data_IF_302580951503
#
_entry.id   IF_302580951503
#
_cell.length_a   1.000
_cell.length_b   1.000
_cell.length_c   1.000
_cell.angle_alpha   90.00
_cell.angle_beta   90.00
_cell.angle_gamma   90.00
#
_symmetry.space_group_name_H-M   'P 1'
#
loop_
_entity.id
_entity.type
_entity.pdbx_description
1 polymer ?
#
# COMPACT_ATOMS: atom_id res chain seq x y z
N UNK A 1 11.91 -21.43 10.23
CA UNK A 1 10.66 -20.60 9.30
C UNK A 1 11.24 -19.96 8.21
N UNK A 2 10.78 -20.49 7.33
CA UNK A 2 10.69 -19.87 5.92
C UNK A 2 10.08 -18.52 5.86
N UNK A 3 11.27 -17.33 5.80
CA UNK A 3 11.14 -16.23 5.47
C UNK A 3 11.07 -15.83 3.76
N UNK A 4 9.51 -15.96 3.56
CA UNK A 4 9.34 -15.73 2.87
C UNK A 4 9.22 -13.98 2.24
N UNK A 5 10.19 -13.57 1.24
CA UNK A 5 10.25 -12.46 1.07
C UNK A 5 9.00 -12.24 -0.10
N UNK A 6 8.26 -11.03 0.46
CA UNK A 6 6.99 -11.07 -0.15
C UNK A 6 7.06 -10.23 -1.74
N UNK A 7 6.45 -10.86 -2.93
CA UNK A 7 6.97 -10.91 -3.31
C UNK A 7 6.81 -8.74 -4.62
N UNK A 8 7.42 -9.05 -5.45
CA UNK A 8 7.18 -7.33 -5.85
C UNK A 8 5.74 -7.85 -6.47
N UNK A 9 5.02 -8.76 -6.96
CA UNK A 9 3.89 -8.36 -6.92
C UNK A 9 2.60 -8.12 -5.81
N UNK A 10 3.22 -8.67 -5.02
CA UNK A 10 2.39 -8.65 -3.43
C UNK A 10 2.44 -7.21 -3.20
N UNK A 11 3.50 -6.87 -3.30
CA UNK A 11 4.04 -5.22 -3.12
C UNK A 11 3.29 -3.72 -3.63
N UNK A 12 3.56 -4.39 -5.49
CA UNK A 12 2.04 -3.86 -5.55
C UNK A 12 0.75 -4.12 -5.68
N UNK A 13 0.10 -4.86 -5.42
CA UNK A 13 -1.25 -5.41 -5.01
C UNK A 13 -1.35 -4.48 -3.93
N UNK A 14 -0.56 -4.74 -2.46
CA UNK A 14 -0.58 -3.62 -1.71
C UNK A 14 -0.94 -2.30 -1.91
N UNK A 15 -0.41 -1.61 -2.35
CA UNK A 15 0.24 -0.56 -2.70
C UNK A 15 -1.27 0.28 -3.89
N UNK A 16 -1.96 -0.63 -5.01
CA UNK A 16 -2.69 -0.48 -5.40
C UNK A 16 -4.45 -0.62 -4.57
N UNK A 17 -4.08 -1.59 -3.46
CA UNK A 17 -5.50 -1.91 -2.57
C UNK A 17 -5.40 -0.78 -1.52
N UNK A 18 -4.05 -0.45 -1.21
CA UNK A 18 -4.49 0.67 -0.17
C UNK A 18 -4.41 2.20 -1.14
N UNK A 19 -4.13 2.60 -2.27
CA UNK A 19 -4.48 3.35 -2.96
C UNK A 19 -6.26 3.83 -3.47
N UNK A 20 -6.77 2.66 -3.61
CA UNK A 20 -7.89 2.45 -4.53
C UNK A 20 -9.01 2.45 -2.99
N UNK A 21 -8.46 1.94 -1.80
CA UNK A 21 -9.36 1.75 -0.92
C UNK A 21 -9.10 3.76 -0.32
N UNK A 22 -8.48 4.25 -0.12
CA UNK A 22 -7.81 5.83 0.09
C UNK A 22 -8.77 6.72 -0.72
N UNK A 23 -8.61 6.73 -1.83
CA UNK A 23 -9.29 7.38 -2.92
C UNK A 23 -11.12 6.69 -2.53
N UNK A 24 -11.34 5.64 -2.84
CA UNK A 24 -12.88 5.80 -2.10
C UNK A 24 -13.24 5.91 -1.07
N UNK A 25 -12.81 5.85 -0.03
CA UNK A 25 -12.97 6.39 1.28
C UNK A 25 -13.76 7.96 0.93
N UNK A 26 -12.06 8.94 0.69
CA UNK A 26 -12.19 10.20 0.49
C UNK A 26 -13.04 10.54 0.00
N UNK A 27 -13.64 9.85 -1.21
CA UNK A 27 -15.16 10.10 -2.28
C UNK A 27 -16.02 10.16 -1.25
N UNK A 28 -16.11 8.66 -1.23
CA UNK A 28 -17.71 8.08 -0.51
C UNK A 28 -17.98 8.83 0.61
N UNK A 29 -16.51 9.20 1.12
CA UNK A 29 -17.05 10.44 2.70
C UNK A 29 -17.59 11.61 2.33
N UNK A 30 -17.16 12.03 1.47
CA UNK A 30 -17.58 13.18 0.63
C UNK A 30 -19.07 13.91 -0.20
N UNK A 31 -19.23 12.43 -0.27
CA UNK A 31 -20.78 12.12 -1.24
C UNK A 31 -21.28 11.78 -0.12
N UNK A 32 -21.14 11.22 1.02
CA UNK A 32 -22.31 11.07 1.71
C UNK A 32 -22.65 12.31 2.72
N UNK A 33 -21.59 12.65 2.75
CA UNK A 33 -22.19 14.04 3.45
C UNK A 33 -22.44 14.78 2.64
N UNK A 34 -22.69 15.40 1.37
CA UNK A 34 -23.45 15.89 0.48
C UNK A 34 -24.98 15.31 -0.13
N UNK A 35 -24.92 14.14 -0.02
CA UNK A 35 -26.34 13.53 0.26
C UNK A 35 -27.04 13.29 1.27
N UNK A 36 -26.39 13.69 2.60
CA UNK A 36 -26.95 13.83 4.06
C UNK A 36 -27.40 12.24 4.32
N UNK A 37 -26.70 11.04 3.25
CA UNK A 37 -26.94 10.19 3.32
C UNK A 37 -25.34 9.21 3.26
N UNK A 38 -25.56 8.37 4.22
CA UNK A 38 -23.72 8.22 4.88
C UNK A 38 -23.93 6.70 4.22
N UNK A 39 -24.84 6.13 4.22
CA UNK A 39 -25.38 5.08 4.03
C UNK A 39 -24.69 4.91 2.15
N UNK A 40 -25.54 6.00 1.25
CA UNK A 40 -25.18 5.79 0.24
C UNK A 40 -23.43 6.44 -0.15
N UNK A 41 -23.29 7.22 0.59
CA UNK A 41 -21.99 7.78 0.20
C UNK A 41 -20.67 6.65 0.35
N UNK A 42 -20.93 5.57 1.48
CA UNK A 42 -19.89 4.87 1.99
C UNK A 42 -20.35 3.08 1.09
N UNK A 43 -21.45 3.19 0.47
CA UNK A 43 -21.54 2.46 -0.53
C UNK A 43 -20.97 2.36 -2.09
N UNK A 44 -21.11 3.64 -2.84
CA UNK A 44 -20.64 4.02 -3.68
C UNK A 44 -19.08 4.34 -3.58
N UNK A 45 -18.46 4.82 -1.74
CA UNK A 45 -17.14 4.87 -2.09
C UNK A 45 -16.68 3.56 -1.83
N UNK A 46 -16.88 2.41 -1.37
CA UNK A 46 -16.76 1.16 -1.52
C UNK A 46 -16.44 0.80 -2.93
N UNK A 47 -17.62 0.48 -3.80
CA UNK A 47 -17.55 -0.02 -5.05
C UNK A 47 -16.58 0.65 -5.59
N UNK A 48 -16.14 2.50 -5.98
CA UNK A 48 -15.27 2.89 -6.69
C UNK A 48 -13.77 2.99 -6.03
N UNK A 49 -13.69 2.47 -4.64
CA UNK A 49 -12.65 2.39 -4.11
C UNK A 49 -11.66 0.67 -4.68
N UNK A 50 -12.69 -0.19 -4.51
CA UNK A 50 -12.06 -1.27 -5.10
C UNK A 50 -12.06 -1.55 -6.46
N UNK A 51 -13.05 -0.77 -7.44
CA UNK A 51 -12.75 -0.80 -8.84
C UNK A 51 -11.30 -0.08 -9.39
N UNK A 52 -10.93 0.85 -8.40
CA UNK A 52 -9.99 1.40 -8.48
C UNK A 52 -8.63 0.86 -7.99
N UNK A 53 -9.09 -0.07 -6.77
CA UNK A 53 -7.87 -0.65 -6.62
C UNK A 53 -7.59 -1.78 -7.55
N UNK A 54 -8.62 -2.78 -7.90
CA UNK A 54 -8.31 -3.36 -8.83
C UNK A 54 -7.35 -3.00 -10.32
N UNK A 55 -7.96 -1.84 -11.06
CA UNK A 55 -7.26 -1.05 -12.01
C UNK A 55 -5.96 -0.42 -11.67
N UNK A 56 -5.71 0.01 -10.24
CA UNK A 56 -4.47 0.38 -10.40
C UNK A 56 -3.39 -0.83 -9.98
N UNK A 57 -3.53 -1.89 -9.63
CA UNK A 57 -3.60 -3.27 -8.95
C UNK A 57 -2.47 -3.46 -10.59
N UNK A 58 -3.82 -3.55 -11.22
CA UNK A 58 -3.38 -4.14 -12.90
C UNK A 58 -2.76 -3.02 -13.42
N UNK A 59 -3.13 -1.63 -13.65
CA UNK A 59 -2.02 -0.47 -14.44
C UNK A 59 -0.24 -0.98 -14.47
N UNK A 60 0.27 -1.05 -15.87
CA UNK A 60 1.25 -1.14 -15.54
C UNK A 60 1.62 0.11 -15.57
N UNK A 61 2.19 0.23 -14.17
CA UNK A 61 2.92 1.93 -13.43
C UNK A 61 4.20 1.65 -14.38
N UNK A 62 4.47 2.55 -15.58
CA UNK A 62 5.70 2.70 -16.09
C UNK A 62 6.24 3.38 -15.37
N UNK A 63 7.61 2.90 -14.77
CA UNK A 63 8.42 3.81 -13.56
C UNK A 63 8.57 4.88 -13.68
N UNK A 64 8.12 5.71 -13.08
CA UNK A 64 8.72 7.25 -12.81
C UNK A 64 9.06 7.00 -11.40
N UNK A 65 10.43 6.26 -11.56
CA UNK A 65 11.85 6.43 -10.28
C UNK A 65 11.43 7.90 -9.61
N UNK A 66 11.07 7.88 -8.56
CA UNK A 66 11.33 8.71 -7.56
C UNK A 66 10.58 8.66 -6.11
N UNK A 67 11.39 8.82 -4.67
CA UNK A 67 10.68 8.53 -3.58
C UNK A 67 10.06 7.73 -3.35
N UNK A 68 10.70 6.66 -2.68
CA UNK A 68 10.22 6.51 -1.42
C UNK A 68 11.77 6.12 -0.51
N UNK A 69 12.42 6.52 -0.59
CA UNK A 69 13.49 6.25 0.37
C UNK A 69 13.42 7.05 2.02
N UNK A 70 13.47 6.13 2.67
CA UNK A 70 13.05 6.21 4.58
C UNK A 70 11.76 5.53 4.90
N UNK A 71 11.70 4.46 5.11
CA UNK A 71 12.23 4.63 6.72
C UNK A 71 12.53 2.68 6.89
N UNK A 72 13.42 2.09 7.24
CA UNK A 72 14.48 2.54 7.96
C UNK A 72 15.78 2.01 8.61
N UNK A 73 17.05 2.36 8.19
CA UNK A 73 18.28 1.81 8.43
C UNK A 73 18.50 2.63 9.66
N UNK A 74 18.72 1.57 11.42
CA UNK A 74 18.51 1.77 12.28
C UNK A 74 18.47 0.39 12.80
N UNK A 75 19.38 -0.37 12.58
CA UNK A 75 20.27 -1.44 13.30
C UNK A 75 21.48 -1.95 13.00
N UNK A 76 22.51 -1.09 12.96
CA UNK A 76 23.98 -0.84 13.04
C UNK A 76 23.75 -0.97 14.49
N UNK A 77 25.21 -2.17 14.62
CA UNK A 77 25.84 -2.07 16.01
C UNK A 77 25.37 -2.75 17.08
N UNK A 78 25.39 -4.22 17.16
CA UNK A 78 27.23 -4.87 17.71
C UNK A 78 27.62 -6.18 17.02
N UNK A 79 28.06 -6.35 15.98
CA UNK A 79 29.01 -7.44 15.48
C UNK A 79 30.12 -7.21 16.04
N UNK A 80 30.69 -7.69 17.15
CA UNK A 80 31.92 -7.73 17.80
C UNK A 80 32.60 -9.38 16.79
N UNK A 81 33.16 -8.82 15.91
CA UNK A 81 34.50 -9.77 15.57
C UNK A 81 34.81 -11.40 15.97
N UNK A 82 34.69 -12.20 15.38
CA UNK A 82 35.78 -13.31 15.14
C UNK A 82 35.95 -14.47 15.48
N UNK A 83 35.87 -15.54 14.75
CA UNK A 83 36.41 -16.67 14.89
C UNK A 83 37.46 -17.17 15.29
N UNK A 84 37.98 -17.69 16.64
CA UNK A 84 39.70 -17.90 16.70
C UNK A 84 39.83 -19.50 16.37
N UNK A 85 39.71 -19.96 15.31
CA UNK A 85 40.31 -21.54 15.13
C UNK A 85 41.55 -21.63 15.04
N UNK A 86 42.66 -21.94 16.12
CA UNK A 86 44.21 -23.30 16.10
C UNK A 86 44.15 -24.42 16.83
#
# INVERSE_FOLDING_TARGET
MADREPSPQEMRTRLGLGAGIAIGMGVGVALGVSFDNWILGISIGIVIGLSLSVAIGQAPWRRRDSADHRTDDTDEQTDPEGPVPR
#
